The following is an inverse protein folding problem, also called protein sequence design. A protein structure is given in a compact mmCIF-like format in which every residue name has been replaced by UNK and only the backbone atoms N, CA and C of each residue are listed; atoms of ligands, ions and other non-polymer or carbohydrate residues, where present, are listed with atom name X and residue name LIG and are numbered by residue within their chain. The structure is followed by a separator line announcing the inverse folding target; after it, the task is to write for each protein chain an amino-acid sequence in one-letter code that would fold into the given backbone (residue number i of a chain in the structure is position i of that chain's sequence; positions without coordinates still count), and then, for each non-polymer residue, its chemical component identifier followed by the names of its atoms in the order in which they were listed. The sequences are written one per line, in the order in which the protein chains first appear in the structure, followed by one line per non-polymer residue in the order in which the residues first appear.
data_IF_531333199165
#
_entry.id   IF_531333199165
#
_cell.length_a   1.000
_cell.length_b   1.000
_cell.length_c   1.000
_cell.angle_alpha   90.00
_cell.angle_beta   90.00
_cell.angle_gamma   90.00
#
_symmetry.space_group_name_H-M   'P 1'
#
loop_
_entity.id
_entity.type
_entity.pdbx_description
1 polymer ?
#
# COMPACT_ATOMS: atom_id res chain seq x y z
N UNK A 1 -10.17 16.73 -9.01
CA UNK A 1 -10.59 15.64 -8.38
C UNK A 1 -10.05 16.65 -6.70
N UNK A 2 -10.67 16.09 -6.23
CA UNK A 2 -10.50 16.72 -4.56
C UNK A 2 -9.42 16.23 -4.26
N UNK A 3 -8.15 17.05 -2.97
CA UNK A 3 -7.57 16.20 -2.78
C UNK A 3 -7.58 16.86 -1.05
N UNK A 4 -7.29 15.89 -0.40
CA UNK A 4 -7.25 16.53 1.18
C UNK A 4 -5.74 16.97 1.71
N UNK A 5 -5.40 18.14 1.89
CA UNK A 5 -4.04 18.56 2.18
C UNK A 5 -4.32 18.53 4.16
N UNK A 6 -5.19 17.89 4.75
CA UNK A 6 -5.26 17.83 6.10
C UNK A 6 -7.00 17.43 6.70
N UNK A 7 -6.87 16.19 7.41
CA UNK A 7 -7.48 16.19 8.29
C UNK A 7 -7.76 16.74 9.39
N UNK A 8 -9.42 17.45 9.24
CA UNK A 8 -9.92 18.15 10.21
C UNK A 8 -11.27 17.99 10.70
N UNK A 9 -11.94 18.85 12.00
CA UNK A 9 -13.10 18.23 12.34
C UNK A 9 -14.50 18.04 11.40
N UNK A 10 -14.12 18.69 10.33
CA UNK A 10 -15.08 18.92 9.17
C UNK A 10 -15.30 17.46 8.60
N UNK A 11 -13.87 16.61 8.00
CA UNK A 11 -13.74 15.65 7.65
C UNK A 11 -14.32 14.45 8.64
N UNK A 12 -13.99 14.68 10.08
CA UNK A 12 -14.33 13.67 11.26
C UNK A 12 -15.89 13.55 11.15
N UNK A 13 -16.65 14.46 11.25
CA UNK A 13 -18.15 14.43 11.12
C UNK A 13 -18.74 13.90 9.57
N UNK A 14 -18.01 14.33 8.88
CA UNK A 14 -18.76 13.51 7.25
C UNK A 14 -18.28 11.94 7.57
N UNK A 15 -17.40 11.12 8.01
CA UNK A 15 -16.68 10.15 8.32
C UNK A 15 -17.31 9.64 9.25
N UNK A 16 -17.96 10.09 10.55
CA UNK A 16 -19.17 9.79 11.61
C UNK A 16 -20.47 9.72 10.91
N UNK A 17 -20.17 10.42 10.08
CA UNK A 17 -21.90 10.54 9.85
C UNK A 17 -22.33 9.13 8.22
N UNK A 18 -21.07 9.23 7.71
CA UNK A 18 -21.19 8.53 6.34
C UNK A 18 -20.65 6.85 6.42
N UNK A 19 -19.90 6.96 7.66
CA UNK A 19 -18.96 5.91 7.54
C UNK A 19 -17.66 5.86 6.85
N UNK A 20 -17.84 6.65 6.13
CA UNK A 20 -16.27 7.04 4.62
C UNK A 20 -16.18 7.79 5.04
N UNK A 21 -15.00 8.32 4.05
CA UNK A 21 -14.49 9.63 3.68
C UNK A 21 -13.54 9.30 2.49
N UNK A 22 -13.61 9.76 1.46
CA UNK A 22 -12.70 9.77 0.06
C UNK A 22 -11.69 10.72 0.44
N UNK A 23 -10.74 10.74 0.50
CA UNK A 23 -9.18 11.35 0.71
C UNK A 23 -8.56 12.32 -1.22
N UNK A 24 -9.77 11.86 -1.77
CA UNK A 24 -9.16 12.23 -3.27
C UNK A 24 -7.59 11.57 -3.53
N UNK A 25 -6.84 12.48 -4.66
CA UNK A 25 -5.42 12.24 -4.97
C UNK A 25 -4.63 12.51 -3.70
N UNK A 26 -4.14 11.35 -3.38
CA UNK A 26 -2.83 11.68 -2.08
C UNK A 26 -1.29 11.32 -2.84
N UNK A 27 -1.72 11.19 -3.53
CA UNK A 27 -0.50 11.03 -4.64
C UNK A 27 -0.24 12.21 -6.09
N UNK A 28 0.78 12.37 -6.85
CA UNK A 28 0.75 13.16 -7.79
C UNK A 28 1.16 12.34 -8.96
N UNK A 29 0.80 12.24 -9.96
CA UNK A 29 1.07 11.12 -11.02
C UNK A 29 2.62 10.85 -11.22
N UNK A 30 3.36 11.11 -11.24
CA UNK A 30 4.64 10.43 -10.86
C UNK A 30 5.14 10.13 -10.07
N UNK A 31 4.41 10.16 -8.63
CA UNK A 31 4.49 9.60 -7.70
C UNK A 31 3.57 7.82 -7.87
N UNK A 32 2.51 8.54 -8.25
CA UNK A 32 2.11 7.12 -8.75
C UNK A 32 2.36 5.69 -9.86
N UNK A 33 2.66 6.71 -11.04
CA UNK A 33 3.54 6.07 -11.82
C UNK A 33 5.01 5.35 -11.08
N UNK A 34 5.92 5.85 -10.19
CA UNK A 34 6.84 5.04 -9.61
C UNK A 34 6.39 4.11 -8.71
N UNK A 35 5.19 3.96 -7.66
CA UNK A 35 4.75 2.78 -7.07
C UNK A 35 4.41 1.51 -8.02
N UNK A 36 4.04 2.19 -9.30
CA UNK A 36 2.91 0.81 -10.25
C UNK A 36 4.39 0.44 -10.83
N UNK A 37 5.15 1.42 -10.89
CA UNK A 37 6.50 0.59 -11.77
C UNK A 37 7.29 -0.44 -10.81
N UNK A 38 7.35 -0.06 -9.35
CA UNK A 38 7.96 -0.97 -8.39
C UNK A 38 7.32 -1.92 -8.41
N UNK A 39 5.94 -2.20 -8.22
CA UNK A 39 5.21 -3.51 -8.10
C UNK A 39 5.50 -4.38 -9.06
N UNK A 40 6.00 -3.87 -10.39
CA UNK A 40 5.90 -4.71 -11.87
C UNK A 40 7.63 -5.44 -11.18
N UNK A 41 8.50 -4.05 -11.08
CA UNK A 41 9.72 -4.67 -10.52
C UNK A 41 9.82 -5.56 -9.52
N UNK A 42 9.50 -5.58 -8.49
CA UNK A 42 9.35 -6.89 -7.42
C UNK A 42 8.01 -8.04 -8.13
N UNK A 43 7.70 -8.08 -8.96
CA UNK A 43 7.26 -9.17 -9.45
C UNK A 43 7.94 -9.91 -10.49
N UNK A 44 8.97 -8.98 -11.21
CA UNK A 44 9.86 -9.92 -12.16
C UNK A 44 11.11 -9.87 -11.96
N UNK A 45 11.10 -9.88 -10.28
CA UNK A 45 12.29 -9.80 -9.67
C UNK A 45 13.83 -8.51 -10.10
N UNK A 46 13.11 -7.67 -10.54
CA UNK A 46 14.35 -6.42 -10.73
C UNK A 46 14.89 -6.53 -9.50
N UNK A 47 13.68 -5.84 -8.43
CA UNK A 47 14.20 -5.94 -7.10
C UNK A 47 13.90 -6.89 -6.01
N UNK A 48 14.78 -7.32 -5.26
CA UNK A 48 14.20 -8.80 -4.45
C UNK A 48 14.32 -8.49 -3.03
N UNK A 49 13.17 -9.40 -2.11
CA UNK A 49 13.05 -8.98 -1.03
C UNK A 49 13.26 -10.74 -0.10
N UNK A 50 14.04 -11.00 0.35
CA UNK A 50 14.08 -12.63 0.63
C UNK A 50 13.18 -12.72 1.81
N UNK A 51 12.49 -11.91 2.13
CA UNK A 51 11.20 -12.30 3.31
C UNK A 51 10.06 -11.82 2.31
N UNK A 52 9.82 -11.13 1.83
CA UNK A 52 8.52 -10.95 1.14
C UNK A 52 8.16 -11.81 1.16
N UNK A 53 6.45 -12.01 1.58
CA UNK A 53 5.53 -12.92 1.57
C UNK A 53 4.59 -12.83 0.05
N UNK A 54 5.04 -13.40 -0.92
CA UNK A 54 3.87 -13.70 -1.98
C UNK A 54 3.11 -14.62 -2.45
N UNK A 55 1.91 -14.29 -3.03
CA UNK A 55 1.44 -15.64 -3.60
C UNK A 55 1.10 -15.30 -5.10
N UNK A 56 1.56 -16.82 -5.84
CA UNK A 56 1.43 -16.63 -7.06
C UNK A 56 0.53 -17.60 -8.27
N UNK A 57 -0.19 -17.07 -8.57
CA UNK A 57 -1.24 -17.91 -9.21
C UNK A 57 -0.30 -19.04 -10.03
N UNK A 58 -1.35 -20.33 -10.37
CA UNK A 58 -0.56 -21.54 -10.59
C UNK A 58 -1.35 -21.60 -11.78
N UNK A 59 -0.86 -22.36 -12.59
CA UNK A 59 -1.64 -22.71 -14.29
C UNK A 59 -2.71 -23.20 -14.03
N UNK A 60 -3.14 -24.08 -13.14
CA UNK A 60 -3.82 -24.98 -12.84
C UNK A 60 -5.54 -24.05 -12.01
N UNK A 61 -5.01 -22.78 -11.71
CA UNK A 61 -5.78 -21.71 -11.45
C UNK A 61 -6.14 -21.63 -9.72
N UNK A 62 -4.79 -22.68 -9.20
CA UNK A 62 -4.55 -22.67 -7.35
C UNK A 62 -3.93 -21.27 -7.32
N UNK A 63 -3.66 -20.75 -6.23
CA UNK A 63 -2.59 -19.71 -5.63
C UNK A 63 -1.66 -20.70 -4.90
N UNK A 64 0.08 -20.64 -4.86
CA UNK A 64 1.02 -20.54 -4.20
C UNK A 64 1.51 -19.74 -3.76
N UNK A 65 2.00 -19.88 -2.30
CA UNK A 65 2.28 -18.70 -1.66
C UNK A 65 3.96 -18.98 -1.78
N UNK A 66 4.76 -17.74 -1.89
CA UNK A 66 5.96 -18.33 -1.66
C UNK A 66 6.79 -16.58 -0.42
N UNK A 67 7.97 -16.98 -0.63
CA UNK A 67 8.88 -16.21 0.55
C UNK A 67 9.90 -15.93 -0.72
N UNK A 68 9.55 -14.40 -0.79
CA UNK A 68 10.38 -13.90 -1.98
C UNK A 68 10.37 -14.35 -3.26
N UNK A 69 10.92 -13.72 -4.12
CA UNK A 69 10.16 -13.80 -5.60
C UNK A 69 11.15 -14.85 -6.21
N UNK A 70 10.24 -15.97 -6.40
CA UNK A 70 10.77 -16.96 -7.15
C UNK A 70 10.76 -17.34 -8.48
N UNK A 71 9.36 -16.57 -9.17
CA UNK A 71 9.26 -16.61 -10.44
C UNK A 71 9.36 -14.98 -11.04
N UNK A 72 9.90 -14.70 -12.03
CA UNK A 72 9.68 -13.56 -12.57
C UNK A 72 8.30 -13.50 -13.75
N UNK A 73 7.23 -13.12 -13.49
CA UNK A 73 5.92 -13.40 -14.03
C UNK A 73 5.21 -11.72 -13.03
N UNK A 74 4.19 -11.17 -14.03
CA UNK A 74 3.34 -10.47 -13.56
C UNK A 74 1.77 -11.21 -12.61
N UNK A 75 2.44 -12.15 -12.68
CA UNK A 75 1.13 -13.47 -12.31
C UNK A 75 0.43 -13.20 -11.18
N UNK A 76 1.51 -12.42 -10.15
CA UNK A 76 1.47 -12.31 -8.32
C UNK A 76 -0.12 -12.01 -8.46
N UNK A 77 -0.74 -12.63 -7.59
CA UNK A 77 -2.13 -12.05 -6.79
C UNK A 77 -2.07 -11.37 -5.92
N UNK A 78 -1.04 -11.23 -4.87
CA UNK A 78 -0.78 -10.79 -3.69
C UNK A 78 0.44 -10.58 -3.13
N UNK A 79 0.78 -9.22 -3.03
CA UNK A 79 2.19 -9.02 -2.22
C UNK A 79 2.14 -8.61 -0.77
N UNK A 80 2.87 -9.04 0.02
CA UNK A 80 2.76 -8.49 1.69
C UNK A 80 3.82 -7.81 1.70
N UNK A 81 4.03 -7.38 3.14
CA UNK A 81 5.40 -6.97 3.36
C UNK A 81 5.95 -5.96 2.62
N UNK A 82 5.27 -4.89 1.91
CA UNK A 82 5.41 -3.84 1.21
C UNK A 82 6.37 -2.90 2.49
N UNK A 83 6.39 -3.03 3.07
CA UNK A 83 6.88 -1.79 4.19
C UNK A 83 8.77 -2.06 3.85
N UNK A 84 8.86 -2.87 3.74
CA UNK A 84 10.10 -3.37 3.31
C UNK A 84 10.97 -2.75 2.38
N UNK A 85 9.90 -1.89 1.19
CA UNK A 85 10.34 -1.46 0.47
C UNK A 85 10.45 0.37 0.68
N UNK A 86 11.76 1.00 0.51
CA UNK A 86 11.80 2.50 0.76
C UNK A 86 10.68 2.86 -0.45
N UNK A 87 10.28 2.70 -1.41
CA UNK A 87 9.09 3.07 -1.67
C UNK A 87 7.76 3.65 -1.49
N UNK A 88 7.52 2.15 -0.82
CA UNK A 88 5.84 2.23 -0.32
C UNK A 88 6.25 2.39 1.12
N UNK A 89 7.53 2.66 2.02
CA UNK A 89 7.25 2.71 3.27
C UNK A 89 7.07 4.57 2.69
N UNK A 90 7.59 5.30 2.18
CA UNK A 90 7.30 6.72 2.39
C UNK A 90 5.90 6.90 1.89
N UNK A 91 5.41 5.75 1.22
CA UNK A 91 3.53 5.90 0.85
C UNK A 91 3.01 5.62 2.19
N UNK A 92 3.31 4.53 2.80
CA UNK A 92 2.67 4.35 3.98
C UNK A 92 2.74 5.53 5.11
N UNK A 93 4.09 6.38 5.00
CA UNK A 93 4.00 7.14 6.04
C UNK A 93 3.86 8.58 5.56
N UNK A 94 2.78 8.62 4.69
CA UNK A 94 2.29 9.82 4.14
C UNK A 94 1.55 10.76 5.24
N UNK A 95 1.84 11.98 5.23
CA UNK A 95 1.78 12.75 6.23
C UNK A 95 0.33 12.91 6.24
N UNK A 96 -0.18 12.38 5.71
CA UNK A 96 -2.25 13.09 5.73
C UNK A 96 -2.78 11.56 6.17
N UNK A 97 -2.34 10.25 6.67
CA UNK A 97 -2.35 9.11 6.98
C UNK A 97 -2.12 9.01 8.17
N UNK A 98 -0.52 9.64 8.87
CA UNK A 98 -0.48 9.88 10.07
C UNK A 98 -1.93 10.67 10.90
N UNK A 99 -1.50 11.99 10.52
CA UNK A 99 -3.31 12.47 10.97
C UNK A 99 -4.07 11.51 10.92
N UNK A 100 -4.89 11.09 10.30
CA UNK A 100 -6.25 10.37 10.51
C UNK A 100 -5.94 8.95 11.71
N UNK A 101 -4.77 8.46 11.10
CA UNK A 101 -4.47 7.37 12.01
C UNK A 101 -4.24 7.82 13.68
N UNK A 102 -3.53 8.89 14.05
CA UNK A 102 -3.45 9.76 15.30
C UNK A 102 -4.42 9.86 15.67
N UNK A 103 -5.47 10.17 15.13
CA UNK A 103 -6.48 11.04 15.64
C UNK A 103 -7.60 9.43 15.74
N UNK A 104 -7.91 8.96 15.73
CA UNK A 104 -8.02 7.68 16.11
C UNK A 104 -7.68 6.41 16.95
N UNK A 105 -6.63 6.45 16.66
CA UNK A 105 -5.58 5.22 17.60
C UNK A 105 -4.88 5.76 18.93
N UNK A 106 -3.69 7.36 18.30
CA UNK A 106 -3.07 8.11 19.60
C UNK A 106 -1.75 8.70 18.80
N UNK A 107 -0.74 9.28 19.27
CA UNK A 107 0.73 9.41 18.68
C UNK A 107 1.65 8.18 18.54
N UNK A 108 1.25 7.30 19.24
CA UNK A 108 2.22 6.29 18.76
C UNK A 108 1.34 5.07 17.88
N UNK A 109 1.60 5.50 16.38
CA UNK A 109 0.60 4.03 15.02
C UNK A 109 2.13 3.57 14.62
N UNK A 110 1.33 1.94 14.32
CA UNK A 110 2.37 1.27 13.87
C UNK A 110 1.76 0.60 12.37
N UNK A 111 2.30 0.64 11.42
CA UNK A 111 1.86 -0.08 10.35
C UNK A 111 1.57 -2.16 10.89
N UNK A 112 0.64 -2.43 11.03
CA UNK A 112 -0.15 -4.07 11.50
C UNK A 112 0.61 -4.80 10.26
N UNK A 113 0.20 -4.41 8.91
CA UNK A 113 0.24 -5.21 7.70
C UNK A 113 -0.09 -4.40 6.37
N UNK A 114 0.79 -4.25 5.53
CA UNK A 114 0.73 -3.72 4.35
C UNK A 114 0.26 -5.21 3.23
N UNK A 115 -0.11 -4.74 1.87
CA UNK A 115 -0.55 -5.41 0.82
C UNK A 115 -1.38 -5.18 -0.24
N UNK A 116 -0.09 -5.36 -1.36
CA UNK A 116 -0.81 -5.10 -2.70
C UNK A 116 -1.92 -6.56 -3.12
N UNK A 117 -3.17 -6.14 -3.75
CA UNK A 117 -3.67 -7.19 -4.26
C UNK A 117 -4.16 -7.27 -6.20
#
# INVERSE_FOLDING_TARGET
MYTLDAFDDTHHEQFMDQGYLRLGKVLSAGELSAIQQRIDDIMLGHVKYEHMRMQLFETDGTTRQTIGNEVATLAYRRIDDLEQDPLFLTYIQHPLFRQIAQRYIGEQVSVFRSMFM
#
